data_IF_798208100139
#
_entry.id   IF_798208100139
#
_cell.length_a   1.000
_cell.length_b   1.000
_cell.length_c   1.000
_cell.angle_alpha   90.00
_cell.angle_beta   90.00
_cell.angle_gamma   90.00
#
_symmetry.space_group_name_H-M   'P 1'
#
loop_
_entity.id
_entity.type
_entity.pdbx_description
1 polymer ?
#
# COMPACT_ATOMS: atom_id res chain seq x y z
N UNK A 1 4.99 -13.23 -18.49
CA UNK A 1 6.13 -12.23 -18.48
C UNK A 1 7.64 -12.52 -19.58
N UNK A 2 6.89 -12.80 -21.01
CA UNK A 2 8.13 -13.37 -21.47
C UNK A 2 9.37 -12.76 -21.58
N UNK A 3 9.29 -11.18 -21.89
CA UNK A 3 10.46 -10.33 -22.49
C UNK A 3 11.41 -10.57 -21.09
N UNK A 4 11.05 -10.92 -19.82
CA UNK A 4 12.16 -10.67 -18.69
C UNK A 4 12.34 -12.64 -18.66
N UNK A 5 11.83 -13.26 -18.88
CA UNK A 5 12.37 -14.46 -19.25
C UNK A 5 13.09 -14.64 -19.92
N UNK A 6 13.23 -14.38 -21.33
CA UNK A 6 14.24 -14.39 -22.15
C UNK A 6 15.54 -13.92 -21.96
N UNK A 7 15.56 -12.45 -21.37
CA UNK A 7 16.32 -11.87 -21.08
C UNK A 7 17.24 -12.36 -19.90
N UNK A 8 16.28 -12.96 -19.35
CA UNK A 8 16.96 -13.44 -17.76
C UNK A 8 17.91 -14.69 -18.03
N UNK A 9 17.47 -15.63 -19.33
CA UNK A 9 17.81 -16.82 -19.70
C UNK A 9 19.12 -16.62 -20.89
N UNK A 10 19.20 -15.25 -21.44
CA UNK A 10 20.14 -15.44 -22.42
C UNK A 10 21.11 -14.61 -22.00
N UNK A 11 20.98 -13.42 -20.86
CA UNK A 11 21.33 -12.57 -20.52
C UNK A 11 22.53 -12.68 -19.66
N UNK A 12 21.93 -13.32 -18.35
CA UNK A 12 22.35 -13.61 -16.90
C UNK A 12 22.95 -14.70 -16.74
N UNK A 13 23.80 -14.83 -15.85
CA UNK A 13 24.24 -15.89 -14.84
C UNK A 13 23.42 -16.39 -13.95
N UNK A 14 23.56 -17.77 -13.63
CA UNK A 14 22.26 -18.67 -12.96
C UNK A 14 21.95 -17.52 -11.36
N UNK A 15 23.42 -16.97 -10.82
CA UNK A 15 22.65 -16.38 -9.59
C UNK A 15 21.59 -14.88 -9.34
N UNK A 16 22.37 -14.12 -10.84
CA UNK A 16 21.96 -12.97 -11.28
C UNK A 16 20.65 -13.09 -12.15
N UNK A 17 20.29 -14.21 -12.75
CA UNK A 17 19.02 -14.91 -13.14
C UNK A 17 17.99 -14.58 -11.81
N UNK A 18 18.57 -15.57 -10.61
CA UNK A 18 17.36 -15.90 -9.18
C UNK A 18 17.30 -14.70 -8.80
N UNK A 19 18.00 -13.71 -8.26
CA UNK A 19 17.63 -12.04 -8.06
C UNK A 19 16.80 -11.37 -8.55
N UNK A 20 16.96 -11.82 -10.34
CA UNK A 20 15.98 -10.94 -11.13
C UNK A 20 14.72 -11.72 -10.47
N UNK A 21 14.29 -12.89 -10.85
CA UNK A 21 13.08 -14.09 -10.66
C UNK A 21 12.66 -13.77 -9.38
N UNK A 22 13.38 -13.15 -8.23
CA UNK A 22 12.85 -13.06 -6.96
C UNK A 22 12.29 -11.68 -7.27
N UNK A 23 13.16 -10.38 -7.73
CA UNK A 23 12.41 -8.85 -7.58
C UNK A 23 11.39 -9.14 -8.37
N UNK A 24 11.12 -9.96 -9.82
CA UNK A 24 9.85 -9.55 -10.54
C UNK A 24 8.92 -10.54 -10.07
N UNK A 25 8.77 -11.49 -8.72
CA UNK A 25 8.11 -12.40 -9.07
C UNK A 25 6.70 -11.93 -8.47
N UNK A 26 6.58 -11.03 -7.67
CA UNK A 26 5.15 -10.00 -7.18
C UNK A 26 4.75 -9.49 -8.29
N UNK A 27 5.45 -8.84 -9.53
CA UNK A 27 4.55 -8.43 -10.49
C UNK A 27 4.58 -9.43 -11.48
N UNK A 28 4.89 -10.47 -11.52
CA UNK A 28 4.26 -11.87 -12.35
C UNK A 28 3.19 -12.04 -11.94
N UNK A 29 3.07 -12.69 -10.38
CA UNK A 29 1.86 -13.11 -9.38
C UNK A 29 0.45 -11.88 -10.10
N UNK A 30 0.60 -10.60 -10.22
CA UNK A 30 -0.15 -9.97 -9.84
C UNK A 30 -0.52 -9.67 -11.52
N UNK A 31 0.57 -9.78 -12.62
CA UNK A 31 -0.13 -9.96 -13.84
C UNK A 31 -0.49 -11.67 -13.71
N UNK A 32 -0.99 -12.56 -13.22
CA UNK A 32 -1.43 -13.61 -13.69
C UNK A 32 -2.88 -13.68 -13.24
N UNK A 33 -3.37 -12.42 -12.66
CA UNK A 33 -4.48 -11.86 -11.81
C UNK A 33 -5.20 -11.05 -12.66
N UNK A 34 -4.21 -10.25 -13.37
CA UNK A 34 -4.76 -9.20 -14.67
C UNK A 34 -4.93 -10.02 -15.64
N UNK A 35 -4.21 -11.34 -16.05
CA UNK A 35 -4.39 -11.48 -17.09
C UNK A 35 -5.10 -12.77 -17.55
N UNK A 36 -5.24 -13.54 -16.38
CA UNK A 36 -5.66 -15.08 -16.17
C UNK A 36 -6.92 -15.02 -15.44
N UNK A 37 -7.25 -13.84 -14.33
CA UNK A 37 -8.76 -14.17 -13.51
C UNK A 37 -10.05 -13.43 -14.46
N UNK A 38 -10.47 -13.33 -14.93
CA UNK A 38 -11.73 -12.58 -15.54
C UNK A 38 -12.41 -11.51 -14.57
N UNK A 39 -12.43 -12.30 -13.12
CA UNK A 39 -13.57 -11.04 -12.68
C UNK A 39 -12.20 -10.11 -12.00
N UNK A 40 -11.00 -10.25 -11.86
CA UNK A 40 -9.94 -9.34 -11.50
C UNK A 40 -10.06 -8.44 -12.09
N UNK A 41 -9.74 -8.71 -13.72
CA UNK A 41 -9.58 -8.42 -14.98
C UNK A 41 -10.60 -6.91 -14.83
N UNK A 42 -11.65 -7.48 -15.10
CA UNK A 42 -13.17 -6.57 -14.83
C UNK A 42 -13.20 -5.74 -13.99
N UNK A 43 -12.94 -5.81 -12.83
CA UNK A 43 -12.46 -4.91 -11.79
C UNK A 43 -11.60 -3.78 -12.26
N UNK A 44 -10.10 -4.12 -12.32
CA UNK A 44 -9.47 -3.12 -13.01
C UNK A 44 -9.32 -2.66 -13.90
N UNK A 45 -10.11 -2.78 -15.28
CA UNK A 45 -10.89 -2.54 -16.23
C UNK A 45 -12.41 -1.37 -15.62
N UNK A 46 -12.87 -1.46 -15.01
CA UNK A 46 -13.60 -0.69 -14.31
C UNK A 46 -13.22 0.26 -13.41
N UNK A 47 -12.25 0.31 -12.85
CA UNK A 47 -11.18 1.00 -11.85
C UNK A 47 -10.36 1.76 -12.71
N UNK A 48 -10.04 1.42 -13.84
CA UNK A 48 -8.62 2.11 -14.56
C UNK A 48 -8.58 3.53 -14.84
N UNK A 49 -9.67 4.46 -14.64
CA UNK A 49 -9.42 5.62 -14.41
C UNK A 49 -8.90 6.56 -12.81
N UNK A 50 -9.45 5.61 -11.73
CA UNK A 50 -9.11 5.69 -10.66
C UNK A 50 -7.71 5.59 -10.62
N UNK A 51 -6.86 4.29 -10.86
CA UNK A 51 -5.33 4.08 -10.89
C UNK A 51 -4.17 4.79 -11.72
N UNK A 52 -5.26 5.48 -12.94
CA UNK A 52 -4.37 6.50 -13.17
C UNK A 52 -4.38 7.95 -12.32
N UNK A 53 -5.34 8.41 -11.81
CA UNK A 53 -5.28 9.64 -10.57
C UNK A 53 -4.54 9.45 -10.09
N UNK A 54 -4.56 8.10 -9.18
CA UNK A 54 -3.80 7.71 -7.89
C UNK A 54 -2.33 7.46 -8.18
N UNK A 55 -1.59 7.34 -9.42
CA UNK A 55 -0.68 6.58 -10.16
C UNK A 55 0.81 7.22 -8.90
N UNK A 56 0.21 8.59 -8.67
CA UNK A 56 1.29 9.32 -8.11
C UNK A 56 1.51 9.04 -6.41
N UNK A 57 0.47 9.10 -5.86
CA UNK A 57 0.13 8.40 -4.84
C UNK A 57 0.93 7.14 -4.20
N UNK A 58 0.44 6.15 -5.36
CA UNK A 58 0.71 4.78 -5.21
C UNK A 58 2.42 4.61 -4.87
N UNK A 59 2.80 5.85 -6.08
CA UNK A 59 4.63 5.31 -5.98
C UNK A 59 4.66 6.29 -5.05
N UNK A 60 4.28 7.66 -4.17
CA UNK A 60 4.81 8.27 -2.90
C UNK A 60 4.48 6.46 -1.76
N UNK A 61 3.43 5.93 -1.78
CA UNK A 61 3.44 4.75 -1.05
C UNK A 61 4.50 3.59 -1.27
N UNK A 62 4.61 3.48 -2.37
CA UNK A 62 6.23 2.66 -2.58
C UNK A 62 7.51 3.23 -2.25
N UNK A 63 7.41 4.48 -2.55
CA UNK A 63 8.52 4.47 -2.14
C UNK A 63 9.09 4.50 -0.67
N UNK A 64 7.78 5.31 0.10
CA UNK A 64 7.91 4.87 1.77
C UNK A 64 7.38 3.49 1.99
N UNK A 65 7.59 2.51 1.82
CA UNK A 65 7.38 1.23 2.06
C UNK A 65 9.38 0.91 1.55
N UNK A 66 9.51 0.56 0.35
CA UNK A 66 11.27 0.43 0.11
C UNK A 66 12.16 1.11 1.19
N UNK A 67 11.80 2.39 1.70
CA UNK A 67 12.77 2.62 2.81
C UNK A 67 12.05 2.22 4.24
N UNK A 68 11.80 1.67 4.36
CA UNK A 68 11.20 0.81 5.46
C UNK A 68 11.35 -0.41 5.58
N UNK A 69 11.69 -1.37 4.70
CA UNK A 69 11.63 -2.30 4.47
C UNK A 69 13.68 -2.79 4.74
N UNK A 70 13.75 -4.16 5.56
CA UNK A 70 15.41 -3.64 6.19
C UNK A 70 15.68 -4.75 4.83
N UNK A 71 17.29 -4.64 4.45
CA UNK A 71 17.85 -5.34 3.69
C UNK A 71 17.71 -6.28 3.09
N UNK A 72 17.96 -7.65 2.09
CA UNK A 72 17.30 -8.57 1.97
C UNK A 72 18.21 -9.91 2.54
N UNK A 73 19.06 -9.32 3.03
CA UNK A 73 19.87 -10.26 3.57
C UNK A 73 20.06 -10.44 5.08
N UNK A 74 18.88 -9.42 5.87
CA UNK A 74 18.71 -9.90 7.05
C UNK A 74 17.15 -10.05 7.78
N UNK A 75 17.70 -11.74 8.09
CA UNK A 75 17.03 -12.54 8.41
C UNK A 75 16.28 -12.63 9.91
N UNK A 76 16.88 -11.45 10.69
CA UNK A 76 16.52 -11.41 12.07
C UNK A 76 14.92 -11.37 11.95
N UNK A 77 14.34 -12.05 13.61
CA UNK A 77 12.81 -11.77 13.80
C UNK A 77 12.34 -10.20 13.62
N UNK A 78 13.49 -9.32 13.68
CA UNK A 78 12.87 -8.02 14.03
C UNK A 78 12.60 -7.48 12.64
N UNK A 79 13.69 -8.00 11.99
CA UNK A 79 13.78 -7.61 10.28
C UNK A 79 12.20 -8.25 9.91
N UNK A 80 11.66 -9.38 10.02
CA UNK A 80 10.85 -9.90 9.82
C UNK A 80 9.05 -9.25 10.25
N UNK A 81 9.51 -8.23 11.62
CA UNK A 81 8.29 -7.51 12.03
C UNK A 81 8.20 -6.20 11.28
N UNK A 82 9.75 -5.58 10.69
CA UNK A 82 9.51 -4.69 10.58
C UNK A 82 9.04 -4.32 8.83
N UNK A 83 9.30 -5.80 7.94
CA UNK A 83 8.67 -6.08 6.98
C UNK A 83 7.42 -6.12 6.84
N UNK A 84 6.40 -6.76 7.54
CA UNK A 84 5.32 -6.92 8.01
C UNK A 84 4.46 -5.70 8.23
N UNK A 85 5.14 -4.96 9.20
CA UNK A 85 4.59 -3.34 9.19
C UNK A 85 4.59 -2.83 8.45
N UNK A 86 5.66 -2.43 7.52
CA UNK A 86 5.72 -1.87 6.02
C UNK A 86 5.08 -2.15 5.33
N UNK A 87 4.25 -3.75 5.09
CA UNK A 87 3.82 -4.32 4.22
C UNK A 87 2.46 -3.44 4.40
N UNK A 88 2.04 -3.49 5.63
CA UNK A 88 0.79 -2.90 5.73
C UNK A 88 0.42 -1.73 5.90
N UNK A 89 1.47 -1.15 6.29
CA UNK A 89 1.71 0.50 5.87
C UNK A 89 1.25 1.03 4.58
N UNK A 90 2.02 0.21 3.70
CA UNK A 90 1.35 0.47 2.32
C UNK A 90 0.33 -0.07 1.79
N UNK A 91 -0.22 -0.86 2.68
CA UNK A 91 -1.18 -1.18 2.07
C UNK A 91 -2.79 -0.02 2.48
N UNK A 92 -2.39 0.52 3.81
CA UNK A 92 -3.18 1.09 4.25
C UNK A 92 -3.04 2.66 3.29
N UNK A 93 -1.81 3.16 3.10
CA UNK A 93 -1.41 4.76 2.12
C UNK A 93 -2.03 4.42 1.28
N UNK A 94 -1.83 2.77 0.05
CA UNK A 94 -2.80 3.02 -1.18
C UNK A 94 -4.10 2.98 -0.90
N UNK A 95 -4.60 2.32 0.07
CA UNK A 95 -6.53 2.26 0.60
C UNK A 95 -6.56 3.67 0.72
N UNK A 96 -5.91 4.21 1.65
CA UNK A 96 -6.25 5.64 2.16
C UNK A 96 -6.31 6.91 0.89
N UNK A 97 -4.97 6.30 -0.11
CA UNK A 97 -5.31 7.72 -1.37
C UNK A 97 -6.48 6.97 -1.74
N UNK A 98 -6.93 6.14 -2.25
CA UNK A 98 -7.27 5.50 -3.07
C UNK A 98 -9.22 6.29 -2.68
N UNK A 99 -9.27 5.98 -1.43
CA UNK A 99 -10.75 6.16 -1.02
C UNK A 99 -10.57 7.57 -0.89
N UNK A 100 -9.34 8.82 -0.64
CA UNK A 100 -9.98 10.00 -0.43
C UNK A 100 -10.04 11.13 -2.35
N UNK A 101 -8.99 10.16 -3.12
CA UNK A 101 -9.21 10.33 -4.78
C UNK A 101 -10.51 9.61 -5.72
N UNK A 102 -10.59 8.47 -5.22
CA UNK A 102 -11.53 7.84 -5.26
C UNK A 102 -12.79 7.50 -4.25
N UNK A 103 -13.44 6.08 -4.71
CA UNK A 103 -14.59 5.33 -4.02
C UNK A 103 -14.40 4.52 -3.40
N UNK A 104 -14.87 3.52 -1.92
CA UNK A 104 -14.43 2.99 -1.40
C UNK A 104 -13.88 1.30 -1.87
N UNK A 105 -14.56 1.52 -2.80
CA UNK A 105 -15.05 -0.05 -3.45
C UNK A 105 -13.55 -0.21 -4.22
N UNK A 106 -13.06 1.36 -4.89
CA UNK A 106 -12.01 1.19 -5.66
C UNK A 106 -10.78 1.59 -4.95
N UNK A 107 -10.68 2.28 -3.91
CA UNK A 107 -9.68 1.70 -2.64
C UNK A 107 -9.62 0.55 -2.38
N UNK A 108 -10.36 -0.69 -2.09
CA UNK A 108 -10.47 -1.51 -1.74
C UNK A 108 -9.74 -2.59 -2.55
N UNK A 109 -9.84 -2.24 -4.44
CA UNK A 109 -9.62 -2.81 -4.76
C UNK A 109 -7.64 -2.59 -5.72
N UNK A 110 -7.67 -1.38 -4.95
CA UNK A 110 -6.25 -0.86 -5.01
C UNK A 110 -5.33 -1.32 -4.08
N UNK A 111 -5.89 -1.78 -2.85
CA UNK A 111 -5.02 -2.32 -2.08
C UNK A 111 -4.87 -3.73 -2.02
N UNK A 112 -6.03 -4.61 -2.43
CA UNK A 112 -5.89 -6.08 -3.23
C UNK A 112 -4.47 -6.07 -4.76
N UNK A 113 -4.32 -5.03 -5.22
CA UNK A 113 -3.40 -4.91 -6.24
C UNK A 113 -1.90 -4.96 -5.70
N UNK A 114 -1.88 -4.08 -4.23
CA UNK A 114 -1.17 -3.61 -3.18
C UNK A 114 -0.37 -4.61 -3.02
N UNK A 115 -1.37 -5.95 -2.14
CA UNK A 115 -1.98 -7.31 -1.60
C UNK A 115 -0.84 -8.54 -2.75
N UNK A 116 -1.08 -8.73 -3.80
CA UNK A 116 -0.57 -9.55 -4.90
C UNK A 116 0.57 -8.66 -5.28
N UNK A 117 0.90 -7.92 -5.02
CA UNK A 117 2.71 -7.65 -5.54
C UNK A 117 3.34 -7.56 -4.46
N UNK A 118 2.77 -8.05 -2.94
CA UNK A 118 3.99 -8.10 -1.87
C UNK A 118 3.86 -9.62 -0.96
N UNK A 119 2.79 -10.47 -1.29
CA UNK A 119 2.01 -11.73 -1.40
C UNK A 119 2.92 -13.17 -1.75
N UNK A 120 3.59 -12.57 -2.87
CA UNK A 120 4.33 -14.01 -3.37
C UNK A 120 5.79 -13.90 -2.72
N UNK A 121 6.47 -15.29 -3.05
CA UNK A 121 7.53 -16.04 -2.07
C UNK A 121 8.97 -15.30 -1.81
N UNK A 122 8.88 -14.05 -2.13
CA UNK A 122 10.15 -12.75 -2.45
C UNK A 122 10.05 -12.05 -1.09
N UNK A 123 8.97 -11.69 -0.43
CA UNK A 123 8.28 -11.24 0.73
C UNK A 123 7.29 -12.87 1.45
N UNK A 124 7.97 -13.96 0.76
CA UNK A 124 7.28 -15.09 2.34
C UNK A 124 7.52 -14.95 3.72
N UNK A 125 7.47 -14.29 4.55
CA UNK A 125 6.86 -14.05 5.68
C UNK A 125 5.67 -14.37 6.01
N UNK A 126 5.19 -15.59 7.25
CA UNK A 126 4.22 -15.53 7.47
C UNK A 126 4.17 -14.30 8.80
N UNK A 127 3.33 -13.40 8.28
CA UNK A 127 2.89 -12.02 8.93
C UNK A 127 1.95 -12.51 10.08
N UNK A 128 1.75 -11.59 11.01
CA UNK A 128 0.77 -12.14 12.30
C UNK A 128 -0.30 -11.96 11.54
N UNK A 129 -1.83 -11.92 12.00
CA UNK A 129 -2.88 -11.63 11.88
C UNK A 129 -2.91 -10.12 11.75
N UNK A 130 -3.63 -9.58 11.02
CA UNK A 130 -4.25 -8.08 10.88
C UNK A 130 -4.68 -7.56 11.85
N UNK A 131 -5.47 -8.50 12.71
CA UNK A 131 -6.06 -8.24 14.31
C UNK A 131 -4.71 -7.72 15.21
N UNK A 132 -3.18 -8.24 15.28
CA UNK A 132 -2.49 -7.98 15.46
C UNK A 132 -1.17 -6.60 15.12
N UNK A 133 -1.88 -6.43 14.37
CA UNK A 133 -0.81 -5.30 13.71
C UNK A 133 -0.20 -4.04 14.72
N UNK A 134 -1.30 -3.39 15.48
CA UNK A 134 -0.61 -2.60 16.20
C UNK A 134 -0.08 -2.99 17.78
N UNK A 135 -0.39 -3.87 18.17
CA UNK A 135 0.43 -4.70 19.05
C UNK A 135 1.86 -5.07 18.76
N UNK A 136 2.21 -5.14 17.34
CA UNK A 136 3.37 -5.27 16.93
C UNK A 136 3.99 -4.18 15.82
N UNK A 137 3.04 -3.38 15.53
CA UNK A 137 3.90 -2.31 14.52
C UNK A 137 3.43 -0.78 15.12
N UNK A 138 3.41 -0.72 16.00
CA UNK A 138 2.96 0.63 17.02
C UNK A 138 3.99 2.08 16.62
N UNK A 139 5.02 1.63 15.68
CA UNK A 139 6.03 3.12 15.87
C UNK A 139 6.03 3.35 14.40
N UNK A 140 4.74 3.41 13.54
CA UNK A 140 5.01 4.10 11.99
C UNK A 140 3.17 5.17 12.30
N UNK A 141 3.13 6.48 12.73
CA UNK A 141 2.77 7.22 12.64
C UNK A 141 2.32 7.28 11.05
N UNK A 142 1.22 6.96 10.04
CA UNK A 142 0.75 7.94 9.00
C UNK A 142 0.81 8.93 9.63
N UNK A 143 1.83 10.15 9.17
CA UNK A 143 1.24 11.53 8.86
C UNK A 143 -0.34 11.56 7.80
N UNK A 144 -1.19 11.15 8.65
CA UNK A 144 -2.70 11.53 8.11
C UNK A 144 -2.51 13.06 8.48
N UNK A 145 -2.30 13.68 7.54
CA UNK A 145 -2.32 15.25 7.73
C UNK A 145 -4.09 15.48 8.69
N UNK A 146 -4.31 15.18 9.47
CA UNK A 146 -5.19 15.54 10.63
C UNK A 146 -5.21 16.93 10.20
N UNK A 147 -6.80 17.39 9.81
CA UNK A 147 -6.98 18.94 9.65
C UNK A 147 -7.09 19.10 11.24
N UNK A 148 -6.55 20.23 11.85
CA UNK A 148 -6.61 20.59 13.35
C UNK A 148 -7.75 20.74 13.58
N UNK A 149 -8.48 19.69 14.61
CA UNK A 149 -9.54 19.58 15.23
C UNK A 149 -9.92 21.41 15.64
N UNK A 150 -8.93 21.99 16.06
CA UNK A 150 -8.95 23.66 16.39
C UNK A 150 -9.83 24.52 15.61
N UNK A 151 -10.11 23.99 14.34
CA UNK A 151 -11.23 24.62 13.70
C UNK A 151 -12.72 24.57 14.37
N UNK A 152 -12.87 23.31 14.80
CA UNK A 152 -14.46 23.03 14.89
C UNK A 152 -14.57 23.89 16.40
N UNK A 153 -13.61 23.78 17.22
CA UNK A 153 -13.57 24.46 18.38
C UNK A 153 -14.11 25.90 18.54
N UNK A 154 -13.41 26.60 17.32
CA UNK A 154 -13.41 28.13 17.31
C UNK A 154 -14.64 28.69 16.96
N UNK A 155 -15.50 27.90 15.84
CA UNK A 155 -16.88 27.68 15.12
C UNK A 155 -18.23 27.45 16.56
N UNK A 156 -17.80 26.71 17.38
CA UNK A 156 -18.97 26.60 18.73
C UNK A 156 -18.40 28.07 19.75
N UNK A 157 -17.29 28.41 19.58
CA UNK A 157 -17.31 29.47 20.66
C UNK A 157 -17.70 30.51 20.08
N UNK A 158 -17.97 30.95 18.66
CA UNK A 158 -18.19 32.49 18.57
C UNK A 158 -19.69 32.05 17.92
N UNK A 159 -20.71 31.26 18.21
CA UNK A 159 -21.69 30.55 17.68
C UNK A 159 -22.27 31.02 19.17
N UNK A 160 -21.80 30.91 20.25
CA UNK A 160 -22.48 30.68 21.66
C UNK A 160 -22.32 32.31 21.97
N UNK A 161 -21.21 32.63 21.75
CA UNK A 161 -21.17 34.36 21.54
C UNK A 161 -21.97 34.98 21.31
N UNK A 162 -22.45 34.38 19.79
CA UNK A 162 -23.75 35.35 19.17
C UNK A 162 -24.85 35.20 19.52
N UNK A 163 -25.29 34.41 20.21
CA UNK A 163 -26.36 33.59 20.85
C UNK A 163 -26.58 34.68 22.20
N UNK A 164 -25.84 34.81 23.01
CA UNK A 164 -25.70 35.53 24.45
C UNK A 164 -25.96 36.71 24.22
N UNK A 165 -25.73 37.65 22.92
CA UNK A 165 -25.83 39.09 22.45
C UNK A 165 -27.03 39.56 21.61
N UNK A 166 -27.79 38.18 21.38
CA UNK A 166 -29.17 38.60 20.66
C UNK A 166 -30.40 38.33 21.79
N UNK A 167 -29.95 37.87 23.06
CA UNK A 167 -30.85 37.91 24.24
C UNK A 167 -30.47 39.06 25.81
N UNK A 168 -29.85 40.03 25.21
CA UNK A 168 -30.20 41.29 25.85
C UNK A 168 -30.75 42.78 25.16
#
# INVERSE_FOLDING_TARGET
MKCIDLYSDTCLSSSVRKIINENVAGARHTFAFLCDDPLFQSEYLQYASCYRAVTKDWDFCAKRFLKQVPPQNSTSKQANIETCCAKQTFYRCVYEFGNMRCRSDAASFLRRIAETLLNVHVYRMSCFPEDDYDVHCSSSTCNSSYFPSSIFLIFISTLLSTITLSNE
#
